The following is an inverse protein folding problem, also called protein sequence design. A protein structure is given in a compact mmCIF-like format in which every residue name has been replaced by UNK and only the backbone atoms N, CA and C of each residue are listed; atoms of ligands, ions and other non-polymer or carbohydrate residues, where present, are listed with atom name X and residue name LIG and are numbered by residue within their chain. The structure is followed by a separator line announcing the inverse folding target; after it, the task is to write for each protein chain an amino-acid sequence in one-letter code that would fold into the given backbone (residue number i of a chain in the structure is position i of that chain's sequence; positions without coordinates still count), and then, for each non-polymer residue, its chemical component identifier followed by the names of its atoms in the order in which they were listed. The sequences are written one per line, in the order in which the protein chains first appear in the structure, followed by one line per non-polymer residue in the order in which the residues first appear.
data_IF_274072161727
#
_entry.id   IF_274072161727
#
_cell.length_a   1.000
_cell.length_b   1.000
_cell.length_c   1.000
_cell.angle_alpha   90.00
_cell.angle_beta   90.00
_cell.angle_gamma   90.00
#
_symmetry.space_group_name_H-M   'P 1'
#
loop_
_entity.id
_entity.type
_entity.pdbx_description
1 polymer ?
#
# COMPACT_ATOMS: atom_id res chain seq x y z
N UNK A 1 -18.07 49.01 -10.63
CA UNK A 1 -17.17 48.18 -11.11
C UNK A 1 -16.25 46.93 -10.31
N UNK A 2 -17.71 45.97 -9.62
CA UNK A 2 -17.02 44.96 -9.05
C UNK A 2 -16.85 43.88 -9.16
N UNK A 3 -15.10 43.48 -8.76
CA UNK A 3 -14.34 42.66 -9.04
C UNK A 3 -14.58 41.59 -7.88
N UNK A 4 -15.40 40.53 -8.63
CA UNK A 4 -15.51 39.05 -8.23
C UNK A 4 -14.19 38.30 -8.44
N UNK A 5 -13.76 38.35 -7.19
CA UNK A 5 -12.74 37.31 -6.68
C UNK A 5 -13.14 35.82 -6.62
N UNK A 6 -13.00 35.35 -7.38
CA UNK A 6 -13.20 33.47 -7.64
C UNK A 6 -12.35 33.29 -7.01
N UNK A 7 -12.81 32.46 -5.48
CA UNK A 7 -11.82 32.02 -4.89
C UNK A 7 -11.64 30.68 -5.05
N UNK A 8 -11.02 30.04 -6.33
CA UNK A 8 -11.06 28.75 -6.65
C UNK A 8 -9.56 27.85 -5.35
N UNK A 9 -10.94 27.65 -4.21
CA UNK A 9 -10.12 26.64 -3.54
C UNK A 9 -9.64 25.41 -4.17
N UNK A 10 -8.65 24.73 -3.90
CA UNK A 10 -7.93 23.68 -4.64
C UNK A 10 -8.74 22.48 -3.57
N UNK A 11 -10.12 21.63 -4.92
CA UNK A 11 -10.65 20.52 -4.02
C UNK A 11 -9.45 19.07 -3.79
N UNK A 12 -8.70 19.29 -2.76
CA UNK A 12 -7.60 18.36 -2.02
C UNK A 12 -8.21 16.70 -2.38
N UNK A 13 -8.00 16.14 -3.58
CA UNK A 13 -8.73 15.23 -4.09
C UNK A 13 -7.80 14.49 -2.95
N UNK A 14 -8.52 13.26 -1.90
CA UNK A 14 -8.01 12.49 -1.33
C UNK A 14 -7.67 11.69 -2.25
N UNK A 15 -6.72 11.38 -2.10
CA UNK A 15 -5.81 10.18 -3.20
C UNK A 15 -5.29 8.87 -2.33
N UNK A 16 -6.11 7.69 -3.39
CA UNK A 16 -5.77 6.42 -2.32
C UNK A 16 -4.48 5.95 -2.93
N UNK A 17 -3.79 5.74 -1.83
CA UNK A 17 -2.76 5.35 -2.08
C UNK A 17 -1.92 4.76 -0.52
N UNK A 18 -1.07 3.86 -1.26
CA UNK A 18 -0.06 3.09 0.50
C UNK A 18 0.56 4.32 0.93
N UNK A 19 0.78 4.46 2.30
CA UNK A 19 1.13 5.06 3.06
C UNK A 19 2.48 4.37 3.91
N UNK A 20 2.03 2.64 3.91
CA UNK A 20 3.15 2.33 4.54
C UNK A 20 3.20 0.57 4.45
N UNK A 21 4.52 0.43 4.09
CA UNK A 21 4.57 -1.45 4.05
C UNK A 21 5.60 -2.06 4.40
N UNK A 22 5.50 -3.19 5.09
CA UNK A 22 6.50 -3.65 5.98
C UNK A 22 6.37 -4.68 4.79
N UNK A 23 7.29 -5.63 4.09
CA UNK A 23 7.75 -6.54 3.43
C UNK A 23 8.28 -7.64 4.21
N UNK A 24 7.85 -8.61 4.63
CA UNK A 24 9.08 -9.08 4.59
C UNK A 24 10.40 -10.39 3.62
N UNK A 25 11.75 -10.56 3.86
CA UNK A 25 12.27 -10.78 2.95
C UNK A 25 13.23 -11.91 3.27
N UNK A 26 13.41 -13.24 2.66
CA UNK A 26 14.29 -13.95 3.18
C UNK A 26 15.90 -14.02 3.10
N UNK A 27 16.31 -14.44 4.17
CA UNK A 27 17.76 -14.70 4.13
C UNK A 27 18.65 -13.60 4.04
N UNK A 28 18.61 -12.11 5.24
CA UNK A 28 19.13 -11.13 5.22
C UNK A 28 19.79 -10.87 6.54
N UNK A 29 21.42 -12.18 6.43
CA UNK A 29 21.54 -12.44 7.16
C UNK A 29 23.20 -11.83 7.48
N UNK A 30 23.19 -10.77 6.94
CA UNK A 30 24.88 -9.78 6.65
C UNK A 30 24.60 -8.29 6.76
N UNK A 31 25.16 -7.39 7.34
CA UNK A 31 25.44 -6.37 7.69
C UNK A 31 25.69 -5.69 6.51
N UNK A 32 26.12 -5.89 5.50
CA UNK A 32 26.90 -5.06 4.46
C UNK A 32 25.00 -5.41 3.54
N UNK A 33 24.36 -6.16 3.57
CA UNK A 33 23.48 -7.01 2.55
C UNK A 33 22.58 -5.72 2.82
N UNK A 34 22.33 -5.46 4.42
CA UNK A 34 21.10 -4.40 4.86
C UNK A 34 21.12 -3.12 4.65
N UNK A 35 22.36 -2.62 4.61
CA UNK A 35 23.07 -1.08 4.42
C UNK A 35 22.87 -1.31 2.62
N UNK A 36 22.82 -2.25 1.77
CA UNK A 36 22.93 -2.31 0.10
C UNK A 36 21.65 -2.20 0.12
N UNK A 37 20.73 -2.58 0.94
CA UNK A 37 19.65 -2.79 0.48
C UNK A 37 18.67 -1.48 0.93
N UNK A 38 19.09 -0.71 2.23
CA UNK A 38 18.49 0.65 2.29
C UNK A 38 18.99 1.74 1.59
N UNK A 39 19.88 1.99 1.00
CA UNK A 39 20.77 2.25 -0.22
C UNK A 39 20.04 2.25 -1.56
N UNK A 40 19.62 1.19 -1.83
CA UNK A 40 19.23 0.75 -3.28
C UNK A 40 17.70 1.08 -3.33
N UNK A 41 17.19 0.44 -2.09
CA UNK A 41 15.63 0.73 -1.81
C UNK A 41 14.76 2.50 -2.34
N UNK A 42 16.18 3.18 -0.94
CA UNK A 42 15.93 4.96 -0.79
C UNK A 42 15.54 5.72 -2.30
N UNK A 43 16.47 4.93 -2.94
CA UNK A 43 16.32 5.64 -4.56
C UNK A 43 14.58 5.48 -5.29
N UNK A 44 13.63 4.47 -4.72
CA UNK A 44 12.63 4.39 -5.16
C UNK A 44 11.56 5.75 -5.02
N UNK A 45 11.33 6.36 -6.29
CA UNK A 45 10.81 7.52 -6.31
C UNK A 45 9.41 7.14 -5.66
N UNK A 46 9.23 8.25 -4.51
CA UNK A 46 7.83 8.23 -3.48
C UNK A 46 8.02 7.38 -2.14
N UNK A 47 9.37 6.69 -2.14
CA UNK A 47 9.68 6.62 -0.57
C UNK A 47 10.25 7.31 0.27
N UNK A 48 9.83 7.38 1.15
CA UNK A 48 10.25 8.32 1.79
C UNK A 48 11.03 8.19 3.12
N UNK A 49 11.08 6.99 3.47
CA UNK A 49 12.45 6.46 4.45
C UNK A 49 12.46 4.76 4.56
N UNK A 50 13.10 4.34 4.46
CA UNK A 50 13.10 2.62 4.62
C UNK A 50 14.57 2.75 5.87
N UNK A 51 13.59 1.25 6.22
CA UNK A 51 14.65 0.50 7.40
C UNK A 51 14.31 -0.82 6.92
N UNK A 52 15.79 -1.57 7.20
CA UNK A 52 16.03 -2.99 7.19
C UNK A 52 16.22 -3.35 8.16
N UNK A 53 14.93 -4.32 8.67
CA UNK A 53 15.43 -5.54 9.92
C UNK A 53 15.52 -6.43 9.23
N UNK A 54 17.04 -7.64 9.78
CA UNK A 54 16.91 -8.79 9.69
C UNK A 54 16.32 -9.56 9.90
N UNK A 55 15.32 -9.77 11.00
CA UNK A 55 14.65 -10.58 11.74
C UNK A 55 13.33 -10.22 11.16
N UNK A 56 12.80 -8.93 10.46
CA UNK A 56 11.43 -8.69 9.92
C UNK A 56 10.93 -8.55 9.08
N UNK A 57 12.18 -7.62 7.69
CA UNK A 57 12.17 -7.44 6.78
C UNK A 57 12.56 -6.06 6.44
N UNK A 58 11.71 -5.46 5.38
CA UNK A 58 11.62 -4.19 4.84
C UNK A 58 11.02 -2.89 4.90
N UNK A 59 10.90 -2.13 5.96
CA UNK A 59 9.80 -1.10 6.01
C UNK A 59 9.97 0.14 5.32
N UNK A 60 8.75 0.32 4.65
CA UNK A 60 8.44 1.51 4.11
C UNK A 60 8.07 2.51 4.38
N UNK A 61 8.34 3.91 4.47
CA UNK A 61 7.65 4.95 4.66
C UNK A 61 7.39 5.62 3.41
N UNK A 62 5.97 5.88 3.16
CA UNK A 62 5.56 6.38 1.87
C UNK A 62 5.09 7.96 1.46
N UNK A 63 5.39 8.92 0.88
CA UNK A 63 5.47 10.14 0.38
C UNK A 63 3.84 10.29 0.43
N UNK A 64 3.19 11.21 0.97
CA UNK A 64 1.77 11.59 0.48
C UNK A 64 1.53 11.92 -0.84
N UNK A 65 0.11 11.48 -1.73
CA UNK A 65 0.59 11.55 -2.62
C UNK A 65 0.94 10.77 -4.23
N UNK A 66 2.13 9.37 -3.27
CA UNK A 66 2.95 8.49 -4.43
C UNK A 66 2.13 7.83 -4.90
N UNK A 67 2.91 7.23 -5.99
CA UNK A 67 2.07 5.95 -7.12
C UNK A 67 2.87 4.89 -7.32
N UNK A 68 3.42 4.43 -5.63
CA UNK A 68 4.37 3.34 -5.95
C UNK A 68 3.03 2.03 -5.50
N UNK A 69 3.45 1.15 -6.26
CA UNK A 69 3.13 -0.26 -6.17
C UNK A 69 3.76 -1.37 -5.50
N UNK A 70 2.92 -2.47 -4.81
CA UNK A 70 3.46 -3.15 -4.10
C UNK A 70 4.62 -4.13 -5.30
N UNK A 71 4.11 -3.98 -6.53
CA UNK A 71 5.12 -4.73 -7.43
C UNK A 71 6.38 -4.31 -7.93
N UNK A 72 6.66 -2.34 -7.86
CA UNK A 72 7.79 -2.10 -8.00
C UNK A 72 8.51 -2.18 -6.57
N UNK A 73 7.98 -2.61 -5.46
CA UNK A 73 8.77 -2.72 -4.13
C UNK A 73 9.24 -3.79 -4.19
N UNK A 74 8.46 -4.98 -4.80
CA UNK A 74 9.04 -6.55 -4.45
C UNK A 74 10.37 -6.50 -5.60
N UNK A 75 9.79 -6.07 -6.91
CA UNK A 75 10.83 -5.76 -7.65
C UNK A 75 12.04 -5.45 -8.16
N UNK A 76 12.22 -4.11 -7.00
CA UNK A 76 13.21 -3.40 -6.44
C UNK A 76 14.00 -4.40 -5.34
N UNK A 77 13.40 -5.28 -4.70
CA UNK A 77 14.43 -6.07 -3.89
C UNK A 77 14.67 -7.38 -4.41
N UNK A 78 14.01 -7.57 -5.36
CA UNK A 78 13.92 -9.11 -6.03
C UNK A 78 15.84 -8.30 -7.11
N UNK A 79 15.81 -6.92 -7.29
CA UNK A 79 16.77 -6.53 -8.56
C UNK A 79 18.08 -6.77 -7.50
N UNK A 80 17.84 -5.99 -6.19
CA UNK A 80 19.02 -6.85 -4.97
C UNK A 80 19.37 -7.87 -4.93
N UNK A 81 18.68 -8.84 -5.45
CA UNK A 81 19.16 -10.26 -5.60
C UNK A 81 18.33 -10.97 -3.95
N UNK A 82 17.32 -10.30 -3.70
CA UNK A 82 16.51 -11.17 -1.94
C UNK A 82 15.11 -11.27 -2.76
N UNK A 83 14.33 -12.32 -2.33
CA UNK A 83 13.54 -12.60 -2.07
C UNK A 83 12.18 -12.11 -1.20
N UNK A 84 10.94 -11.36 -1.86
CA UNK A 84 10.76 -10.71 -0.82
C UNK A 84 8.89 -11.53 -1.07
N UNK A 85 8.73 -11.48 0.35
CA UNK A 85 7.57 -12.15 0.71
C UNK A 85 6.46 -11.52 0.77
N UNK A 86 5.25 -11.91 1.70
CA UNK A 86 4.41 -11.36 2.49
C UNK A 86 4.67 -9.80 2.70
N UNK A 87 3.87 -9.26 2.32
CA UNK A 87 3.81 -7.84 3.18
C UNK A 87 2.88 -7.46 4.13
N UNK A 88 2.64 -6.63 4.80
CA UNK A 88 1.59 -5.70 5.53
C UNK A 88 1.71 -4.36 5.23
N UNK A 89 0.39 -3.82 4.83
CA UNK A 89 0.53 -2.55 4.45
C UNK A 89 -0.68 -1.80 5.38
N UNK A 90 -0.32 -0.19 5.04
CA UNK A 90 -1.04 0.59 5.52
C UNK A 90 -1.97 1.59 4.36
N UNK A 91 -2.92 1.26 3.72
CA UNK A 91 -3.64 1.80 2.49
C UNK A 91 -4.57 2.70 2.85
N UNK A 92 -5.12 3.46 2.07
CA UNK A 92 -5.96 4.74 2.19
C UNK A 92 -6.54 4.02 0.89
N UNK A 93 -8.18 4.24 0.21
CA UNK A 93 -8.76 3.94 -0.78
C UNK A 93 -10.30 3.82 -0.67
N UNK A 94 -10.83 3.32 -1.40
CA UNK A 94 -12.18 3.25 -1.69
C UNK A 94 -12.86 1.59 -1.23
N UNK A 95 -13.28 1.28 -0.75
CA UNK A 95 -13.78 -0.06 -0.92
C UNK A 95 -15.67 0.18 -1.52
N UNK A 96 -15.55 -0.78 -2.49
CA UNK A 96 -16.28 -1.31 -3.39
C UNK A 96 -16.65 -2.86 -3.28
N UNK A 97 -18.13 -2.89 -4.02
CA UNK A 97 -19.18 -4.27 -3.55
C UNK A 97 -19.15 -4.42 -5.69
N UNK A 98 -18.37 -5.10 -6.14
CA UNK A 98 -18.83 -5.91 -7.42
C UNK A 98 -18.56 -7.13 -7.45
N UNK A 99 -19.83 -7.81 -8.26
CA UNK A 99 -20.33 -9.02 -8.54
C UNK A 99 -20.21 -10.25 -6.94
N UNK A 100 -20.70 -9.49 -6.34
CA UNK A 100 -21.15 -9.70 -5.02
C UNK A 100 -19.96 -10.15 -4.10
N UNK A 101 -18.42 -9.39 -4.49
CA UNK A 101 -17.38 -9.57 -3.92
C UNK A 101 -17.29 -8.00 -3.25
N UNK A 102 -16.43 -7.89 -2.08
CA UNK A 102 -15.89 -6.88 -1.58
C UNK A 102 -13.92 -6.43 -2.22
N UNK A 103 -14.25 -5.44 -2.90
CA UNK A 103 -12.96 -5.12 -3.52
C UNK A 103 -12.58 -3.43 -2.72
N UNK A 104 -11.34 -3.27 -2.98
CA UNK A 104 -10.77 -2.25 -2.76
C UNK A 104 -9.85 -1.62 -3.53
N UNK A 105 -10.67 -0.49 -4.23
CA UNK A 105 -9.83 0.55 -4.91
C UNK A 105 -9.03 1.91 -4.72
N UNK A 106 -7.83 1.60 -4.99
CA UNK A 106 -6.64 2.29 -5.15
C UNK A 106 -6.62 3.15 -6.25
N UNK A 107 -7.30 4.38 -6.36
CA UNK A 107 -7.60 5.49 -7.52
C UNK A 107 -5.64 5.75 -7.64
N UNK A 108 -5.28 6.44 -6.80
CA UNK A 108 -3.51 6.76 -7.18
C UNK A 108 -2.88 5.84 -8.00
N UNK A 109 -3.02 4.85 -7.55
CA UNK A 109 -2.34 4.01 -8.50
C UNK A 109 -3.10 3.04 -9.50
N UNK A 110 -4.60 3.61 -9.66
CA UNK A 110 -4.98 2.09 -10.85
C UNK A 110 -5.35 0.73 -10.38
N UNK A 111 -5.17 0.38 -9.44
CA UNK A 111 -5.18 -0.51 -8.89
C UNK A 111 -6.15 -0.88 -7.90
N UNK A 112 -6.56 -2.69 -8.45
CA UNK A 112 -8.01 -2.61 -7.46
C UNK A 112 -7.13 -4.45 -6.97
N UNK A 113 -7.98 -4.15 -5.75
CA UNK A 113 -7.37 -5.46 -4.84
C UNK A 113 -8.83 -6.46 -4.26
N UNK A 114 -8.89 -7.88 -4.44
CA UNK A 114 -9.52 -8.41 -3.53
C UNK A 114 -9.47 -8.15 -2.39
N UNK A 115 -10.74 -8.11 -1.70
CA UNK A 115 -10.49 -8.00 -0.50
C UNK A 115 -11.08 -9.37 0.29
N UNK A 116 -10.19 -10.02 1.30
CA UNK A 116 -10.62 -10.70 2.34
C UNK A 116 -10.51 -10.46 3.65
N UNK A 117 -11.36 -11.03 4.99
CA UNK A 117 -11.25 -10.59 6.06
C UNK A 117 -11.82 -12.08 7.04
N UNK A 118 -10.93 -11.88 7.87
CA UNK A 118 -11.81 -13.34 9.42
C UNK A 118 -12.29 -12.35 10.40
N UNK A 119 -12.53 -11.06 10.02
CA UNK A 119 -13.67 -10.18 10.98
C UNK A 119 -14.39 -9.46 10.56
N UNK A 120 -15.63 -10.14 11.34
CA UNK A 120 -17.28 -9.99 10.61
C UNK A 120 -17.07 -8.06 11.13
N UNK A 121 -16.61 -7.59 12.20
CA UNK A 121 -16.85 -6.16 12.76
C UNK A 121 -16.25 -5.62 11.23
N UNK A 122 -15.36 -6.04 10.93
CA UNK A 122 -14.58 -5.34 9.55
C UNK A 122 -14.70 -4.98 8.52
N UNK A 123 -15.99 -6.08 8.12
CA UNK A 123 -16.83 -6.18 6.98
C UNK A 123 -18.07 -5.07 7.39
N UNK A 124 -18.69 -4.87 8.40
CA UNK A 124 -19.63 -4.05 9.14
C UNK A 124 -19.22 -2.83 8.79
N UNK A 125 -18.19 -2.56 9.53
CA UNK A 125 -17.20 -1.00 9.40
C UNK A 125 -17.07 -0.23 7.81
N UNK A 126 -16.71 -1.20 7.01
CA UNK A 126 -16.48 -0.98 5.52
C UNK A 126 -17.61 -1.02 4.76
N UNK A 127 -18.72 -1.37 5.30
CA UNK A 127 -20.03 -0.84 5.17
C UNK A 127 -20.97 0.64 5.20
N UNK A 128 -20.68 0.12 6.51
CA UNK A 128 -20.86 2.10 7.08
C UNK A 128 -19.86 3.00 6.22
N UNK A 129 -18.95 2.59 6.13
CA UNK A 129 -18.14 3.84 5.51
C UNK A 129 -17.73 3.46 3.35
N UNK A 130 -18.53 3.75 3.14
CA UNK A 130 -18.90 3.44 1.63
C UNK A 130 -18.18 5.20 1.22
N UNK A 131 -17.17 5.59 0.95
CA UNK A 131 -16.75 6.84 1.07
C UNK A 131 -15.10 6.68 0.13
N UNK A 132 -14.81 7.49 -0.58
CA UNK A 132 -13.05 7.72 -0.75
C UNK A 132 -12.50 8.09 0.20
N UNK A 133 -10.87 7.77 0.36
CA UNK A 133 -10.38 7.63 1.43
C UNK A 133 -10.40 7.02 3.01
N UNK A 134 -10.84 6.00 3.11
CA UNK A 134 -10.67 5.06 4.06
C UNK A 134 -9.30 4.49 4.34
N UNK A 135 -8.74 4.31 5.66
CA UNK A 135 -7.80 3.56 5.61
C UNK A 135 -7.82 2.28 6.19
N UNK A 136 -7.18 1.35 5.57
CA UNK A 136 -6.87 -0.05 6.33
C UNK A 136 -5.85 -0.31 6.17
N UNK A 137 -5.20 -1.52 7.35
CA UNK A 137 -3.87 -2.11 7.74
C UNK A 137 -4.48 -3.61 6.99
N UNK A 138 -4.10 -4.56 5.94
CA UNK A 138 -4.45 -5.80 5.69
C UNK A 138 -2.67 -6.04 5.58
N UNK A 139 -2.52 -7.54 5.17
CA UNK A 139 -1.61 -8.37 4.72
C UNK A 139 -1.86 -8.39 3.14
N UNK A 140 -0.87 -8.86 2.63
CA UNK A 140 -0.87 -9.31 1.53
C UNK A 140 0.41 -10.15 0.49
N UNK A 141 -0.04 -11.61 0.14
CA UNK A 141 1.18 -12.63 -0.66
C UNK A 141 1.58 -12.01 -1.70
N UNK A 142 2.82 -12.05 -2.00
CA UNK A 142 2.68 -12.37 -4.23
C UNK A 142 2.04 -12.77 -4.84
N UNK A 143 1.31 -12.58 -5.49
CA UNK A 143 0.24 -13.09 -6.51
C UNK A 143 1.16 -14.41 -7.04
N UNK A 144 0.20 -15.46 -7.52
CA UNK A 144 0.73 -16.52 -7.94
C UNK A 144 1.40 -16.47 -9.64
N UNK A 145 0.54 -15.21 -9.98
CA UNK A 145 0.83 -15.28 -11.66
C UNK A 145 0.49 -13.52 -11.17
N UNK A 146 1.20 -12.65 -12.48
CA UNK A 146 0.95 -11.18 -12.51
C UNK A 146 -0.28 -11.06 -13.25
N UNK A 147 -1.25 -12.08 -13.77
CA UNK A 147 -2.60 -11.87 -14.27
C UNK A 147 -3.70 -11.78 -12.82
N UNK A 148 -3.37 -12.43 -12.12
CA UNK A 148 -3.68 -12.53 -10.38
C UNK A 148 -4.08 -11.19 -9.73
N UNK A 149 -5.37 -11.44 -9.69
CA UNK A 149 -6.20 -10.25 -9.07
C UNK A 149 -5.42 -10.08 -7.34
N UNK A 150 -4.40 -9.21 -6.53
CA UNK A 150 -3.70 -9.79 -5.27
C UNK A 150 -4.98 -9.17 -4.35
N UNK A 151 -4.75 -10.03 -3.29
CA UNK A 151 -6.06 -9.84 -1.98
C UNK A 151 -5.28 -9.32 -0.87
N UNK A 152 -5.92 -8.28 -0.15
CA UNK A 152 -5.87 -7.77 0.90
C UNK A 152 -6.64 -8.51 2.02
N UNK A 153 -5.79 -9.27 2.78
CA UNK A 153 -6.74 -9.54 4.13
C UNK A 153 -6.41 -8.73 5.23
N UNK A 154 -7.88 -7.93 5.34
CA UNK A 154 -7.82 -6.96 6.07
C UNK A 154 -7.75 -7.01 7.74
N UNK A 155 -6.71 -6.73 8.46
CA UNK A 155 -6.50 -6.97 9.93
C UNK A 155 -7.50 -5.81 10.36
N UNK A 156 -7.39 -4.33 10.23
CA UNK A 156 -7.63 -3.63 10.76
C UNK A 156 -8.41 -2.53 9.94
N UNK A 157 -9.76 -1.76 10.21
CA UNK A 157 -10.08 -0.20 9.73
C UNK A 157 -9.25 0.83 10.34
N UNK A 158 -8.13 1.63 9.87
CA UNK A 158 -7.76 3.22 10.61
C UNK A 158 -8.28 4.12 10.69
N UNK A 159 -8.46 5.03 11.66
CA UNK A 159 -9.17 6.35 11.89
C UNK A 159 -8.78 7.28 11.33
#
# INVERSE_FOLDING_TARGET
MLKLLLLCAPLALAQAEFLHVTMAVDKMDCATCVKSMEMGLRKIRGVEKVAVDPAIGVDFTLVAGNKVTLEQLRDAIKGIGFRPGDATVIVKGKPVTQDGRWRFEIDGINKIYNLSTRHDHVILGLQSKNVAGVKISAVTSPPPDPQTVPILDVTAIIP
#
